data_IF_402599514147
#
_entry.id   IF_402599514147
#
_cell.length_a   1.000
_cell.length_b   1.000
_cell.length_c   1.000
_cell.angle_alpha   90.00
_cell.angle_beta   90.00
_cell.angle_gamma   90.00
#
_symmetry.space_group_name_H-M   'P 1'
#
loop_
_entity.id
_entity.type
_entity.pdbx_description
1 polymer ?
#
# COMPACT_ATOMS: atom_id res chain seq x y z
N UNK A 1 14.79 11.61 -14.91
CA UNK A 1 13.38 11.29 -14.45
C UNK A 1 13.60 11.02 -12.79
N UNK A 2 12.72 11.83 -12.26
CA UNK A 2 12.43 11.10 -10.98
C UNK A 2 12.76 9.80 -10.43
N UNK A 3 13.67 9.41 -9.31
CA UNK A 3 13.91 8.57 -8.88
C UNK A 3 12.34 7.93 -7.56
N UNK A 4 11.68 7.97 -8.11
CA UNK A 4 10.41 7.34 -7.26
C UNK A 4 10.35 5.43 -6.97
N UNK A 5 9.99 5.07 -6.05
CA UNK A 5 10.10 3.51 -6.05
C UNK A 5 11.18 2.99 -5.17
N UNK A 6 10.55 1.77 -4.90
CA UNK A 6 11.26 1.51 -3.51
C UNK A 6 12.12 -0.02 -4.24
N UNK A 7 13.45 -0.40 -3.69
CA UNK A 7 14.24 -1.89 -3.89
C UNK A 7 14.43 -2.67 -2.51
N UNK A 8 14.38 -3.75 -2.33
CA UNK A 8 13.86 -4.63 -1.71
C UNK A 8 15.35 -4.64 -0.67
N UNK A 9 16.39 -4.25 -1.03
CA UNK A 9 17.66 -4.21 -0.19
C UNK A 9 18.67 -3.60 -1.59
N UNK A 10 19.94 -2.72 -0.68
CA UNK A 10 20.52 -2.18 -1.42
C UNK A 10 21.40 -2.55 -2.81
N UNK A 11 21.33 -1.94 -3.77
CA UNK A 11 22.28 -2.17 -4.97
C UNK A 11 21.26 -3.26 -5.85
N UNK A 12 19.54 -3.07 -5.52
CA UNK A 12 18.95 -3.71 -6.02
C UNK A 12 17.64 -2.91 -7.54
N UNK A 13 17.33 -3.13 -8.10
CA UNK A 13 16.43 -2.78 -8.76
C UNK A 13 14.98 -2.86 -8.05
N UNK A 14 14.33 -1.87 -8.66
CA UNK A 14 12.84 -1.34 -7.92
C UNK A 14 12.21 -2.51 -8.20
N UNK A 15 11.01 -2.89 -7.71
CA UNK A 15 9.42 -3.16 -7.66
C UNK A 15 8.57 -2.70 -6.93
N UNK A 16 7.51 -2.59 -7.82
CA UNK A 16 6.31 -2.02 -7.08
C UNK A 16 5.79 -2.94 -6.24
N UNK A 17 5.90 -4.11 -5.47
CA UNK A 17 5.36 -4.54 -4.29
C UNK A 17 6.15 -3.68 -3.17
N UNK A 18 7.32 -3.02 -3.51
CA UNK A 18 8.20 -2.61 -2.50
C UNK A 18 7.64 -1.26 -2.00
N UNK A 19 7.06 -0.71 -2.66
CA UNK A 19 6.25 0.85 -2.46
C UNK A 19 5.20 0.27 -1.65
N UNK A 20 4.75 -0.85 -1.28
CA UNK A 20 3.84 -0.93 0.29
C UNK A 20 4.56 -2.09 1.31
N UNK A 21 5.65 -2.49 0.92
CA UNK A 21 6.55 -3.07 2.32
C UNK A 21 7.43 -1.98 2.61
N UNK A 22 8.28 -1.04 2.59
CA UNK A 22 8.60 -0.06 2.86
C UNK A 22 7.77 1.46 3.13
N UNK A 23 6.64 1.56 2.54
CA UNK A 23 5.41 2.60 3.21
C UNK A 23 5.30 2.12 4.01
N UNK A 24 4.33 0.79 4.22
CA UNK A 24 3.86 -0.02 5.47
C UNK A 24 4.51 0.15 6.53
N UNK A 25 5.57 -0.59 6.38
CA UNK A 25 6.76 -0.16 7.31
C UNK A 25 7.18 0.97 7.54
N UNK A 26 7.50 2.58 7.20
CA UNK A 26 7.35 3.53 7.70
C UNK A 26 6.18 3.91 8.63
N UNK A 27 5.20 3.56 7.86
CA UNK A 27 3.45 4.29 8.45
C UNK A 27 3.28 3.64 9.83
N UNK A 28 3.49 2.25 10.03
CA UNK A 28 3.54 1.80 10.84
C UNK A 28 4.64 2.15 12.17
N UNK A 29 6.17 2.94 11.90
CA UNK A 29 6.71 3.55 12.47
C UNK A 29 6.35 5.27 12.67
N UNK A 30 5.61 5.53 12.09
CA UNK A 30 4.95 6.72 12.06
C UNK A 30 6.02 7.92 11.37
N UNK A 31 6.61 7.77 9.95
CA UNK A 31 7.38 8.18 9.81
C UNK A 31 7.55 7.93 7.95
N UNK A 32 6.17 8.00 7.53
CA UNK A 32 5.42 7.86 5.85
C UNK A 32 5.96 9.33 5.16
N UNK A 33 5.86 10.52 6.26
CA UNK A 33 6.04 11.40 5.32
C UNK A 33 7.44 11.79 5.37
N UNK A 34 8.22 10.81 5.54
CA UNK A 34 9.79 10.99 4.80
C UNK A 34 9.92 10.25 3.32
N UNK A 35 8.84 10.10 3.14
CA UNK A 35 8.72 9.35 1.48
C UNK A 35 7.68 10.39 0.87
N UNK A 36 8.44 10.47 -0.75
CA UNK A 36 8.47 11.32 -1.95
C UNK A 36 6.74 10.68 -2.63
N UNK A 37 5.85 10.33 -2.03
CA UNK A 37 4.84 9.99 -2.27
C UNK A 37 4.46 10.46 -3.80
N UNK A 38 4.76 10.99 -4.38
CA UNK A 38 4.41 12.01 -5.58
C UNK A 38 4.80 10.86 -6.43
N UNK A 39 6.27 10.98 -5.88
CA UNK A 39 7.47 10.11 -7.03
C UNK A 39 7.35 8.56 -7.22
N UNK A 40 6.75 7.86 -5.75
CA UNK A 40 5.98 6.91 -5.80
C UNK A 40 4.70 6.51 -6.55
N UNK A 41 4.35 6.98 -6.12
CA UNK A 41 2.78 7.21 -7.34
C UNK A 41 2.74 7.01 -8.74
N UNK A 42 3.80 7.77 -9.16
CA UNK A 42 4.37 8.01 -10.49
C UNK A 42 5.16 6.37 -10.80
N UNK A 43 5.69 6.37 -10.54
CA UNK A 43 6.51 4.86 -10.33
C UNK A 43 5.75 3.50 -10.53
N UNK A 44 4.70 3.58 -9.36
CA UNK A 44 3.88 2.70 -9.60
C UNK A 44 2.77 2.85 -10.75
N UNK A 45 1.95 3.97 -11.04
CA UNK A 45 1.41 4.08 -11.97
C UNK A 45 2.33 3.77 -13.72
N UNK A 46 3.77 3.59 -13.50
CA UNK A 46 4.24 3.67 -15.23
C UNK A 46 4.15 2.11 -15.22
N UNK A 47 3.95 1.15 -14.32
CA UNK A 47 4.18 0.18 -13.73
C UNK A 47 2.49 -0.56 -14.38
N UNK A 48 1.63 0.06 -14.67
CA UNK A 48 0.11 -0.13 -14.77
C UNK A 48 -0.18 -0.59 -16.37
N UNK A 49 -0.31 -1.54 -16.25
CA UNK A 49 -0.72 -2.66 -17.54
C UNK A 49 -2.02 -2.07 -18.45
N UNK A 50 -2.51 -2.09 -19.72
CA UNK A 50 -3.46 -1.58 -20.50
C UNK A 50 -4.19 -2.96 -20.60
N UNK A 51 -4.18 -4.24 -19.99
CA UNK A 51 -4.89 -5.18 -19.69
C UNK A 51 -5.69 -4.75 -18.03
N UNK A 52 -5.23 -4.21 -17.35
CA UNK A 52 -5.73 -3.78 -16.16
C UNK A 52 -4.42 -4.42 -15.17
N UNK A 53 -4.52 -3.58 -13.84
CA UNK A 53 -3.55 -4.75 -12.95
C UNK A 53 -2.38 -3.53 -12.84
N UNK A 54 -1.16 -3.95 -12.13
CA UNK A 54 0.03 -3.64 -12.22
C UNK A 54 1.13 -4.38 -11.97
N UNK A 55 2.18 -4.59 -13.48
CA UNK A 55 3.03 -5.20 -12.89
C UNK A 55 4.73 -4.89 -11.76
N UNK A 56 5.27 -6.12 -11.93
CA UNK A 56 6.38 -5.86 -11.06
C UNK A 56 7.09 -4.40 -11.45
N UNK A 57 7.42 -4.59 -12.47
CA UNK A 57 8.49 -3.05 -12.97
C UNK A 57 7.30 -2.68 -14.38
N UNK A 58 7.77 -1.37 -14.88
CA UNK A 58 6.80 -1.18 -16.64
C UNK A 58 7.31 -2.14 -17.53
N UNK A 59 6.70 -2.08 -18.12
CA UNK A 59 6.51 -3.51 -19.47
C UNK A 59 6.19 -5.11 -18.87
N UNK A 60 6.79 -4.97 -17.65
CA UNK A 60 6.43 -6.83 -17.49
C UNK A 60 4.51 -6.93 -17.43
N UNK A 61 4.22 -8.30 -17.34
CA UNK A 61 2.90 -8.53 -16.79
C UNK A 61 2.10 -8.34 -16.22
N UNK A 62 1.28 -8.16 -15.59
CA UNK A 62 0.43 -7.75 -14.16
C UNK A 62 0.26 -8.77 -13.40
N UNK A 63 0.27 -8.83 -12.25
CA UNK A 63 -0.50 -10.12 -11.48
C UNK A 63 -0.98 -9.38 -10.06
N UNK A 64 -2.30 -10.44 -9.45
CA UNK A 64 -2.64 -10.36 -8.25
C UNK A 64 -1.52 -9.91 -6.82
N UNK A 65 -0.48 -9.90 -7.08
CA UNK A 65 0.54 -9.57 -5.90
C UNK A 65 0.59 -8.31 -6.21
N UNK A 66 1.59 -7.88 -7.36
CA UNK A 66 1.86 -6.67 -7.26
C UNK A 66 0.69 -5.55 -7.54
N UNK A 67 -0.41 -5.98 -8.40
CA UNK A 67 -1.51 -5.64 -8.44
C UNK A 67 -2.45 -5.33 -6.92
N UNK A 68 -2.63 -6.23 -5.84
CA UNK A 68 -2.79 -5.99 -4.90
C UNK A 68 -2.02 -4.82 -3.89
N UNK A 69 -0.71 -4.96 -3.80
CA UNK A 69 0.44 -3.98 -3.18
C UNK A 69 0.05 -3.10 -3.73
N UNK A 70 0.13 -2.71 -5.16
CA UNK A 70 0.32 -1.31 -5.54
C UNK A 70 -0.86 -0.73 -5.41
N UNK A 71 -2.00 -1.38 -4.91
CA UNK A 71 -2.85 -0.53 -5.03
C UNK A 71 -3.46 0.09 -3.41
N UNK A 72 -3.17 -1.04 -2.61
CA UNK A 72 -2.30 -1.00 -0.98
C UNK A 72 -1.55 0.78 -0.80
N UNK A 73 -0.45 0.72 -1.59
CA UNK A 73 0.26 1.68 -1.30
C UNK A 73 -0.44 3.18 -1.87
N UNK A 74 -0.93 2.97 -3.25
CA UNK A 74 -1.81 3.97 -3.39
C UNK A 74 -2.22 4.46 -2.50
N UNK A 75 -3.30 3.92 -1.93
CA UNK A 75 -4.17 4.13 -0.47
C UNK A 75 -3.33 4.90 0.32
N UNK A 76 -2.40 3.87 0.97
CA UNK A 76 -1.74 4.76 1.77
C UNK A 76 -1.55 6.51 1.49
N UNK A 77 -0.90 6.41 0.30
CA UNK A 77 -0.38 8.04 -0.53
C UNK A 77 -1.37 9.42 -0.18
N UNK A 78 -2.58 8.29 -0.53
CA UNK A 78 -4.00 9.13 -0.72
C UNK A 78 -4.65 9.74 0.36
N UNK A 79 -3.87 8.80 1.63
CA UNK A 79 -4.33 9.86 2.89
C UNK A 79 -3.23 11.05 3.63
N UNK A 80 -2.38 10.68 2.50
CA UNK A 80 -1.25 11.42 3.19
C UNK A 80 -1.14 13.10 2.06
N UNK A 81 -2.31 13.64 1.71
CA UNK A 81 -2.74 14.59 0.08
C UNK A 81 -2.00 14.31 -0.56
N UNK A 82 -1.76 13.09 -1.77
CA UNK A 82 -1.77 12.92 -2.69
C UNK A 82 -2.95 13.71 -3.21
N UNK A 83 -3.33 14.54 -3.80
CA UNK A 83 -4.52 15.32 -4.26
C UNK A 83 -5.03 14.55 -5.25
N UNK A 84 -4.36 14.07 -6.05
CA UNK A 84 -4.62 13.21 -7.53
C UNK A 84 -5.80 12.17 -6.99
N UNK A 85 -5.61 11.32 -5.84
CA UNK A 85 -6.04 10.36 -5.50
C UNK A 85 -7.20 10.15 -4.64
N UNK A 86 -7.32 11.28 -3.60
CA UNK A 86 -8.39 12.01 -2.52
C UNK A 86 -9.73 11.17 -3.27
N UNK A 87 -10.18 10.28 -2.19
CA UNK A 87 -11.99 10.01 -2.33
C UNK A 87 -11.93 8.79 -3.45
N UNK A 88 -10.58 8.39 -3.83
CA UNK A 88 -10.90 6.94 -4.72
C UNK A 88 -10.24 5.97 -4.28
N UNK A 89 -9.69 5.63 -3.41
CA UNK A 89 -9.69 4.27 -2.47
C UNK A 89 -9.86 4.03 -1.38
N UNK A 90 -10.21 2.97 -0.67
CA UNK A 90 -10.51 2.89 0.88
C UNK A 90 -9.29 2.88 1.54
N UNK A 91 -9.15 3.42 2.46
CA UNK A 91 -8.82 3.50 3.71
C UNK A 91 -7.98 1.87 4.08
N UNK A 92 -6.95 2.44 4.62
CA UNK A 92 -6.36 0.99 4.88
C UNK A 92 -5.46 1.06 5.95
N UNK A 93 -5.33 -0.13 6.41
CA UNK A 93 -4.48 -0.89 7.79
C UNK A 93 -3.32 -1.06 7.39
N UNK A 94 -2.33 -0.20 7.68
CA UNK A 94 -0.87 -0.87 7.12
C UNK A 94 -0.33 -1.98 7.58
N UNK A 95 -0.84 -2.50 9.32
CA UNK A 95 0.11 -3.48 9.83
C UNK A 95 -1.18 -4.61 9.37
N UNK A 96 -2.26 -4.26 9.27
CA UNK A 96 -2.80 -6.06 8.62
C UNK A 96 -2.77 -6.46 7.22
N UNK A 97 -2.82 -5.06 6.33
CA UNK A 97 -2.76 -4.84 4.40
C UNK A 97 -4.00 -5.61 4.72
N UNK A 98 -5.18 -4.29 4.50
CA UNK A 98 -6.29 -5.03 4.71
C UNK A 98 -6.89 -3.70 4.84
N UNK A 99 -8.66 -3.18 4.05
CA UNK A 99 -9.44 -2.26 4.44
C UNK A 99 -9.85 -1.75 5.89
N UNK A 100 -9.97 -0.67 6.55
CA UNK A 100 -10.23 -0.36 7.51
C UNK A 100 -11.58 -1.10 7.44
N UNK A 101 -12.31 -0.73 6.89
CA UNK A 101 -13.90 -1.56 6.94
C UNK A 101 -13.72 -3.09 7.10
N UNK A 102 -13.32 -3.84 6.64
CA UNK A 102 -12.93 -5.07 6.93
C UNK A 102 -12.51 -5.44 8.48
N UNK A 103 -11.28 -4.66 8.93
CA UNK A 103 -10.67 -4.61 10.11
C UNK A 103 -11.58 -4.07 11.18
N UNK A 104 -13.02 -2.86 11.20
CA UNK A 104 -13.60 -2.59 12.06
C UNK A 104 -14.98 -3.82 12.13
N UNK A 105 -14.88 -4.50 10.74
CA UNK A 105 -15.84 -6.11 10.91
C UNK A 105 -15.18 -6.85 11.35
N UNK A 106 -13.69 -6.97 11.66
CA UNK A 106 -13.23 -8.35 12.06
C UNK A 106 -13.66 -7.95 14.00
N UNK A 107 -13.25 -6.51 13.78
CA UNK A 107 -13.31 -6.27 15.26
C UNK A 107 -15.26 -6.32 16.41
N UNK A 108 -15.22 -6.01 15.58
CA UNK A 108 -17.05 -5.77 16.26
C UNK A 108 -17.52 -7.26 16.06
N UNK A 109 -17.78 -8.14 14.90
CA UNK A 109 -18.43 -9.70 14.83
C UNK A 109 -17.53 -10.66 15.65
N UNK A 110 -15.96 -10.27 15.53
CA UNK A 110 -15.31 -11.98 15.71
C UNK A 110 -14.48 -11.65 17.13
N UNK A 111 -13.85 -9.99 17.40
CA UNK A 111 -13.08 -9.92 18.81
C UNK A 111 -14.00 -9.64 19.57
N UNK A 112 -15.06 -8.55 19.55
CA UNK A 112 -15.65 -8.30 20.53
C UNK A 112 -16.71 -9.35 20.94
N UNK A 113 -17.20 -10.28 20.10
CA UNK A 113 -18.05 -11.32 20.67
C UNK A 113 -17.43 -12.16 21.14
N UNK A 114 -15.95 -12.44 21.42
CA UNK A 114 -14.74 -13.54 21.82
C UNK A 114 -15.29 -14.09 22.57
N UNK A 115 -15.28 -15.27 23.63
CA UNK A 115 -15.71 -15.52 24.99
C UNK A 115 -14.86 -15.31 25.64
N UNK A 116 -13.61 -14.86 25.40
CA UNK A 116 -12.14 -15.03 26.50
C UNK A 116 -11.45 -13.53 27.22
N UNK A 117 -12.83 -12.42 26.41
CA UNK A 117 -12.45 -10.97 26.77
C UNK A 117 -11.34 -10.42 26.69
N UNK A 118 -10.41 -10.87 25.78
CA UNK A 118 -8.54 -10.28 25.51
C UNK A 118 -8.82 -8.85 24.72
N UNK A 119 -8.26 -7.87 25.50
CA UNK A 119 -8.08 -6.55 25.30
C UNK A 119 -7.12 -6.50 23.90
N UNK A 120 -7.82 -5.34 23.06
CA UNK A 120 -7.70 -4.98 21.92
C UNK A 120 -5.85 -5.04 21.38
N UNK A 121 -5.14 -5.21 20.03
CA UNK A 121 -4.08 -5.04 20.37
C UNK A 121 -3.70 -3.18 19.99
#
# INVERSE_FOLDING_TARGET
MSRGGFQGRVEKDQDTCYSFWCGASLRILHAHEFVNGMADTQWIFSAKSSMGGFAKVPGEHPDVLHSYLSYVALAMHSEENVQCLEGTLASVSAALNLTRRSLAWIYTQLWQNHPSGAPLP
#
